data_IF_803337754841
#
_entry.id   IF_803337754841
#
_cell.length_a   1.000
_cell.length_b   1.000
_cell.length_c   1.000
_cell.angle_alpha   90.00
_cell.angle_beta   90.00
_cell.angle_gamma   90.00
#
_symmetry.space_group_name_H-M   'P 1'
#
loop_
_entity.id
_entity.type
_entity.pdbx_description
1 polymer ?
#
# COMPACT_ATOMS: atom_id res chain seq x y z
N UNK A 1 -17.50 13.58 -5.12
CA UNK A 1 -16.20 14.36 -4.75
C UNK A 1 -15.61 14.32 -6.07
N UNK A 2 -14.70 15.88 -5.58
CA UNK A 2 -13.76 16.06 -6.51
C UNK A 2 -12.03 15.69 -6.83
N UNK A 3 -11.84 14.82 -8.30
CA UNK A 3 -10.46 14.36 -8.04
C UNK A 3 -9.26 15.34 -7.41
N UNK A 4 -9.85 16.21 -7.28
CA UNK A 4 -8.55 17.05 -6.73
C UNK A 4 -8.42 16.97 -5.11
N UNK A 5 -9.35 16.27 -4.51
CA UNK A 5 -9.09 16.71 -2.98
C UNK A 5 -8.50 15.09 -2.16
N UNK A 6 -7.77 14.61 -3.10
CA UNK A 6 -6.95 13.37 -2.77
C UNK A 6 -5.46 14.19 -2.08
N UNK A 7 -5.16 13.36 -1.29
CA UNK A 7 -3.71 13.54 -0.86
C UNK A 7 -2.80 12.15 -0.23
N UNK A 8 -1.48 12.68 -0.69
CA UNK A 8 -0.80 11.61 -0.18
C UNK A 8 0.37 11.86 0.44
N UNK A 9 0.04 10.76 1.62
CA UNK A 9 1.20 11.36 2.86
C UNK A 9 1.30 9.95 3.32
N UNK A 10 2.55 9.59 4.42
CA UNK A 10 3.31 8.85 4.65
C UNK A 10 2.29 7.85 5.43
N UNK A 11 2.14 6.32 5.86
CA UNK A 11 1.13 5.74 6.47
C UNK A 11 1.75 5.95 8.03
N UNK A 12 0.52 5.87 9.01
CA UNK A 12 0.42 6.15 10.09
C UNK A 12 -0.32 4.69 10.84
N UNK A 13 0.06 4.29 11.85
CA UNK A 13 -0.38 2.81 12.31
C UNK A 13 -2.01 3.08 12.59
N UNK A 14 -2.63 4.32 12.59
CA UNK A 14 -4.09 3.92 11.97
C UNK A 14 -4.25 3.45 10.84
N UNK A 15 -3.69 3.35 9.81
CA UNK A 15 -3.64 2.88 8.55
C UNK A 15 -3.86 1.53 8.34
N UNK A 16 -3.07 0.76 9.68
CA UNK A 16 -3.06 -0.56 9.37
C UNK A 16 -4.44 -1.48 8.76
N UNK A 17 -5.20 -1.23 9.84
CA UNK A 17 -6.47 -1.96 9.39
C UNK A 17 -7.06 -1.15 7.71
N UNK A 18 -7.50 0.09 7.44
CA UNK A 18 -7.55 0.23 5.86
C UNK A 18 -6.97 -0.52 5.00
N UNK A 19 -5.54 -0.15 5.23
CA UNK A 19 -4.74 -0.98 4.36
C UNK A 19 -4.95 -2.32 3.84
N UNK A 20 -5.13 -2.93 4.90
CA UNK A 20 -5.07 -4.43 4.84
C UNK A 20 -6.56 -4.66 4.42
N UNK A 21 -7.91 -4.63 4.59
CA UNK A 21 -8.27 -4.41 3.87
C UNK A 21 -8.84 -4.11 2.19
N UNK A 22 -7.90 -3.45 1.80
CA UNK A 22 -8.08 -2.99 0.34
C UNK A 22 -7.10 -3.55 -0.55
N UNK A 23 -6.20 -4.23 0.40
CA UNK A 23 -5.09 -5.17 -0.32
C UNK A 23 -5.86 -6.75 -0.72
N UNK A 24 -6.35 -6.96 0.90
CA UNK A 24 -7.26 -8.58 0.86
C UNK A 24 -8.45 -8.28 -0.21
N UNK A 25 -9.29 -6.93 -0.19
CA UNK A 25 -9.99 -7.07 -1.58
C UNK A 25 -9.51 -7.07 -2.22
N UNK A 26 -8.66 -6.24 -3.16
CA UNK A 26 -7.72 -6.09 -4.48
C UNK A 26 -7.56 -7.85 -4.96
N UNK A 27 -7.09 -8.59 -3.78
CA UNK A 27 -7.03 -10.03 -4.44
C UNK A 27 -8.34 -10.66 -4.64
N UNK A 28 -9.15 -10.51 -3.66
CA UNK A 28 -10.46 -11.54 -3.96
C UNK A 28 -10.87 -10.77 -5.76
N UNK A 29 -11.17 -9.28 -6.01
CA UNK A 29 -11.40 -8.75 -6.80
C UNK A 29 -10.74 -9.29 -7.86
N UNK A 30 -9.76 -9.62 -8.26
CA UNK A 30 -8.60 -9.88 -9.25
C UNK A 30 -8.52 -11.28 -9.45
N UNK A 31 -8.90 -11.90 -8.21
CA UNK A 31 -9.05 -13.62 -8.36
C UNK A 31 -7.70 -14.03 -8.40
N UNK A 32 -7.06 -13.04 -7.58
CA UNK A 32 -5.23 -13.52 -7.13
C UNK A 32 -5.37 -14.66 -6.61
N UNK A 33 -4.14 -15.57 -6.55
CA UNK A 33 -3.94 -16.33 -5.65
C UNK A 33 -3.80 -15.98 -3.79
N UNK A 34 -4.54 -16.47 -3.08
CA UNK A 34 -4.61 -16.15 -1.72
C UNK A 34 -3.41 -16.68 -0.53
N UNK A 35 -3.06 -17.97 -1.01
CA UNK A 35 -2.36 -18.92 -0.24
C UNK A 35 -1.15 -18.29 -0.50
N UNK A 36 0.40 -17.86 0.27
CA UNK A 36 1.39 -17.66 -0.06
C UNK A 36 1.71 -16.16 -0.65
N UNK A 37 0.85 -15.57 -0.65
CA UNK A 37 0.86 -14.09 -1.40
C UNK A 37 0.69 -13.13 -0.01
N UNK A 38 0.50 -11.98 -0.20
CA UNK A 38 0.71 -10.60 0.02
C UNK A 38 -0.99 -10.69 0.90
N UNK A 39 -1.81 -11.17 0.78
CA UNK A 39 -3.58 -11.67 1.04
C UNK A 39 -3.59 -11.81 2.51
N UNK A 40 -2.21 -13.57 3.12
CA UNK A 40 -1.97 -13.46 4.21
C UNK A 40 -0.84 -13.37 5.09
N UNK A 41 0.15 -13.00 4.07
CA UNK A 41 1.29 -12.34 4.43
C UNK A 41 1.11 -11.40 6.03
N UNK A 42 2.31 -11.55 7.04
CA UNK A 42 1.69 -10.82 8.17
C UNK A 42 2.05 -9.52 7.88
N UNK A 43 2.94 -9.00 7.13
CA UNK A 43 3.22 -7.78 6.85
C UNK A 43 1.76 -6.95 6.82
N UNK A 44 1.22 -7.46 5.70
CA UNK A 44 -0.42 -7.21 5.76
C UNK A 44 -0.81 -6.50 7.04
N UNK A 45 -1.23 -6.97 7.73
CA UNK A 45 -1.86 -6.98 8.68
C UNK A 45 -0.79 -5.61 9.60
N UNK A 46 0.18 -5.26 9.19
CA UNK A 46 1.08 -4.38 9.73
C UNK A 46 2.25 -3.64 9.45
N UNK A 47 1.20 -3.30 8.38
CA UNK A 47 1.93 -2.55 7.21
C UNK A 47 2.52 -1.14 7.79
N UNK A 48 1.81 -0.34 9.07
CA UNK A 48 3.01 0.78 9.19
C UNK A 48 4.57 0.54 9.83
N UNK A 49 4.06 -0.68 10.77
CA UNK A 49 5.22 -1.42 11.04
C UNK A 49 6.35 -2.07 10.25
N UNK A 50 5.66 -2.64 8.91
CA UNK A 50 6.73 -3.10 8.36
C UNK A 50 7.59 -2.11 7.31
N UNK A 51 7.29 -0.93 7.37
CA UNK A 51 7.98 0.28 6.78
C UNK A 51 8.70 1.04 7.37
N UNK A 52 9.57 0.96 8.79
CA UNK A 52 10.56 1.58 9.31
C UNK A 52 11.85 1.98 9.09
N UNK A 53 11.87 0.65 8.48
CA UNK A 53 13.77 0.67 8.57
C UNK A 53 13.97 1.81 7.97
N UNK A 54 15.37 1.98 7.92
CA UNK A 54 16.45 3.03 6.94
C UNK A 54 15.80 2.67 5.52
N UNK A 55 15.33 3.36 4.97
CA UNK A 55 15.34 3.96 3.33
C UNK A 55 14.20 2.91 3.20
N UNK A 56 13.15 3.28 3.98
CA UNK A 56 11.91 2.12 3.54
C UNK A 56 10.83 3.25 4.10
N UNK A 57 9.78 3.47 3.52
CA UNK A 57 8.81 4.14 3.28
C UNK A 57 7.12 3.78 2.65
N UNK A 58 6.32 3.48 3.28
CA UNK A 58 4.90 3.29 2.42
C UNK A 58 4.01 4.78 2.22
N UNK A 59 3.45 5.00 1.37
CA UNK A 59 2.40 6.55 1.26
C UNK A 59 1.26 5.76 1.02
N UNK A 60 0.45 6.44 1.31
CA UNK A 60 -1.20 5.98 1.22
C UNK A 60 -1.98 7.31 0.75
N UNK A 61 -2.52 7.12 0.40
CA UNK A 61 -4.05 7.95 -0.95
C UNK A 61 -5.14 7.77 0.41
N UNK A 62 -5.56 9.22 0.56
CA UNK A 62 -6.49 9.39 1.29
C UNK A 62 -6.99 10.70 0.43
N UNK A 63 -8.49 10.14 0.93
CA UNK A 63 -10.19 11.20 0.13
C UNK A 63 -10.74 11.17 1.27
N UNK A 64 -11.03 12.47 1.58
CA UNK A 64 -12.18 13.07 2.47
C UNK A 64 -11.80 12.13 3.47
N UNK A 65 -10.64 11.78 4.50
CA UNK A 65 -10.03 11.67 5.25
C UNK A 65 -10.02 9.88 5.50
N UNK A 66 -10.63 9.28 4.26
CA UNK A 66 -10.37 7.44 4.12
C UNK A 66 -9.20 7.22 3.80
N UNK A 67 -8.74 6.49 3.86
CA UNK A 67 -7.46 5.67 2.69
C UNK A 67 -8.52 5.22 1.75
N UNK A 68 -7.59 5.25 0.56
CA UNK A 68 -8.22 4.63 -0.79
C UNK A 68 -6.66 3.54 -1.59
N UNK A 69 -5.83 3.50 -0.86
CA UNK A 69 -4.94 2.71 -1.23
C UNK A 69 -3.33 3.40 -0.74
N UNK A 70 -2.54 2.33 -1.51
CA UNK A 70 -1.12 2.86 -1.12
C UNK A 70 0.12 2.12 -2.10
N UNK A 71 1.42 2.57 -1.75
CA UNK A 71 2.32 2.09 -2.42
C UNK A 71 3.82 1.94 -1.25
N UNK A 72 4.51 0.96 -1.34
CA UNK A 72 5.86 1.23 -0.63
C UNK A 72 6.89 1.18 -1.17
N UNK A 73 8.19 1.87 -0.54
CA UNK A 73 9.15 1.61 -1.10
C UNK A 73 10.29 1.14 -0.31
N UNK A 74 11.16 -0.38 -0.53
CA UNK A 74 12.09 -0.82 0.42
C UNK A 74 13.61 -0.71 -0.48
N UNK A 75 14.97 -0.77 -0.01
CA UNK A 75 15.90 -1.42 -0.56
C UNK A 75 16.03 -2.86 -1.05
N UNK A 76 16.64 -3.13 -2.14
CA UNK A 76 16.48 -4.32 -2.57
C UNK A 76 18.49 -4.49 -2.12
N UNK A 77 17.91 -5.99 -0.85
CA UNK A 77 19.07 -6.14 -0.17
C UNK A 77 19.86 -6.49 -1.25
N UNK A 78 20.35 -7.35 -2.27
CA UNK A 78 21.51 -7.73 -2.60
C UNK A 78 21.80 -6.30 -3.97
N UNK A 79 21.59 -5.28 -3.87
CA UNK A 79 21.88 -4.22 -4.58
C UNK A 79 22.97 -3.23 -3.53
N UNK A 80 23.58 -2.37 -4.09
CA UNK A 80 23.51 -0.94 -3.54
C UNK A 80 22.82 -0.37 -2.59
N UNK A 81 23.15 0.74 -2.13
CA UNK A 81 22.19 1.12 -1.37
C UNK A 81 21.03 2.36 -2.34
N UNK A 82 21.40 2.81 -2.95
CA UNK A 82 20.54 3.76 -3.83
C UNK A 82 19.58 2.91 -4.63
N UNK A 83 19.70 1.75 -4.61
CA UNK A 83 18.31 0.70 -5.31
C UNK A 83 17.15 0.37 -4.74
N UNK A 84 16.08 0.90 -4.80
CA UNK A 84 14.88 0.15 -3.97
C UNK A 84 13.53 0.14 -4.90
N UNK A 85 12.70 -0.77 -4.30
CA UNK A 85 12.13 -1.45 -4.97
C UNK A 85 10.68 -1.36 -4.50
N UNK A 86 9.76 -0.54 -5.54
CA UNK A 86 8.29 -0.50 -5.28
C UNK A 86 7.49 -1.87 -4.65
N UNK A 87 6.92 -1.95 -3.75
CA UNK A 87 6.55 -2.78 -2.89
C UNK A 87 4.82 -2.55 -2.77
N UNK A 88 3.97 -2.98 -2.91
CA UNK A 88 2.29 -3.49 -2.25
C UNK A 88 1.95 -2.39 -2.82
N UNK A 89 2.08 -2.15 -3.80
CA UNK A 89 0.87 -1.16 -4.54
C UNK A 89 -0.48 -1.58 -4.73
N UNK A 90 -1.26 -0.98 -4.25
CA UNK A 90 -2.61 -1.43 -4.11
C UNK A 90 -3.75 -0.22 -3.97
N UNK A 91 -4.72 -0.47 -4.67
CA UNK A 91 -5.89 0.42 -4.75
C UNK A 91 -7.21 0.19 -4.84
N UNK A 92 -7.81 0.61 -4.13
CA UNK A 92 -9.34 0.39 -4.00
C UNK A 92 -10.08 0.95 -4.92
N UNK A 93 -11.21 -0.73 -5.93
CA UNK A 93 -11.59 -0.24 -7.12
C UNK A 93 -12.01 1.03 -7.13
N UNK A 94 -12.73 1.47 -6.65
CA UNK A 94 -13.10 3.38 -7.08
C UNK A 94 -11.83 4.17 -7.29
N UNK A 95 -10.62 4.36 -7.49
CA UNK A 95 -9.89 5.22 -7.42
C UNK A 95 -9.00 4.20 -8.60
N UNK A 96 -9.03 2.94 -9.02
CA UNK A 96 -8.22 2.32 -9.98
C UNK A 96 -8.61 3.15 -11.01
N UNK A 97 -6.85 3.53 -12.26
CA UNK A 97 -7.72 3.81 -13.64
C UNK A 97 -7.65 5.45 -13.36
N UNK A 98 -7.29 6.08 -12.44
CA UNK A 98 -7.00 7.52 -12.55
C UNK A 98 -5.78 8.09 -12.33
N UNK A 99 -4.54 7.19 -12.71
CA UNK A 99 -3.54 7.70 -12.62
C UNK A 99 -2.33 7.86 -11.81
N UNK A 100 -2.82 7.45 -10.73
CA UNK A 100 -2.62 7.43 -9.34
C UNK A 100 -1.32 6.05 -9.19
N UNK A 101 -1.55 5.20 -9.95
CA UNK A 101 -0.66 4.39 -9.71
C UNK A 101 0.63 4.33 -10.12
#
# INVERSE_FOLDING_TARGET
>A
MSEDNFTIRTIQPIDNMPMQRIIQTAFIELGLPLVGTAYEDEETTRMFESYQGDNEIYYVVEIDGKIYGGAGIKPLRDFEADVCELQKMYFAAEIRGRGLG
#
